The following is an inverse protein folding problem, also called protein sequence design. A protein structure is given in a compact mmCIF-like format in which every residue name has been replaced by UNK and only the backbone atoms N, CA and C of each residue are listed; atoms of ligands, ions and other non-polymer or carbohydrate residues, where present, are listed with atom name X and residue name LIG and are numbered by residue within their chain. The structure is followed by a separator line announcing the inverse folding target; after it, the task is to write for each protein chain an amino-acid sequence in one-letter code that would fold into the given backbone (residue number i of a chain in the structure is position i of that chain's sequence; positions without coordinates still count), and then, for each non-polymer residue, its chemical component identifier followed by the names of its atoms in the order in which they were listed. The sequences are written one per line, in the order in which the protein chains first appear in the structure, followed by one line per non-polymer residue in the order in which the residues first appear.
data_IF_444084719980
#
_entry.id   IF_444084719980
#
_cell.length_a   1.000
_cell.length_b   1.000
_cell.length_c   1.000
_cell.angle_alpha   90.00
_cell.angle_beta   90.00
_cell.angle_gamma   90.00
#
_symmetry.space_group_name_H-M   'P 1'
#
loop_
_entity.id
_entity.type
_entity.pdbx_description
1 polymer ?
#
# COMPACT_ATOMS: atom_id res chain seq x y z
N UNK A 1 5.79 14.45 17.21
CA UNK A 1 4.24 12.90 17.15
C UNK A 1 4.48 12.87 15.62
N UNK A 2 4.60 11.40 16.02
CA UNK A 2 4.93 10.72 14.23
C UNK A 2 3.03 10.51 13.85
N UNK A 3 2.38 11.13 12.38
CA UNK A 3 1.46 10.39 12.46
C UNK A 3 1.35 9.05 11.62
N UNK A 4 0.07 8.89 11.90
CA UNK A 4 -0.14 7.20 10.89
C UNK A 4 0.18 7.36 9.90
N UNK A 5 -0.46 8.32 9.18
CA UNK A 5 -0.08 8.76 7.57
C UNK A 5 1.37 8.94 7.26
N UNK A 6 1.93 9.65 7.60
CA UNK A 6 3.62 9.31 7.97
C UNK A 6 4.38 7.99 7.88
N UNK A 7 3.89 7.40 8.66
CA UNK A 7 4.21 5.51 8.89
C UNK A 7 3.88 4.88 7.48
N UNK A 8 2.35 5.21 7.27
CA UNK A 8 1.63 4.90 5.87
C UNK A 8 2.84 5.23 4.65
N UNK A 9 2.79 6.10 4.98
CA UNK A 9 3.45 6.86 3.29
C UNK A 9 5.18 6.13 3.31
N UNK A 10 5.84 6.00 4.50
CA UNK A 10 7.43 5.77 4.78
C UNK A 10 7.32 3.94 4.93
N UNK A 11 6.53 3.08 4.77
CA UNK A 11 6.27 1.61 4.16
C UNK A 11 5.79 1.99 3.09
N UNK A 12 5.11 2.44 2.61
CA UNK A 12 4.64 2.12 0.74
C UNK A 12 5.79 3.09 0.16
N UNK A 13 6.67 3.99 0.42
CA UNK A 13 7.70 4.20 -0.16
C UNK A 13 8.83 3.35 -0.08
N UNK A 14 9.15 2.25 1.03
CA UNK A 14 10.46 1.47 1.15
C UNK A 14 9.60 0.13 0.43
N UNK A 15 8.48 -0.05 0.37
CA UNK A 15 7.86 -1.18 -0.54
C UNK A 15 8.10 -0.91 -1.86
N UNK A 16 8.20 0.39 -2.54
CA UNK A 16 7.89 0.81 -3.67
C UNK A 16 9.47 0.61 -4.24
N UNK A 17 10.19 0.84 -3.70
CA UNK A 17 11.63 1.25 -3.89
C UNK A 17 12.03 -0.59 -4.08
N UNK A 18 12.00 -1.13 -3.55
CA UNK A 18 12.29 -2.63 -3.09
C UNK A 18 11.81 -3.84 -4.21
N UNK A 19 10.26 -3.22 -4.63
CA UNK A 19 9.62 -4.41 -5.64
C UNK A 19 8.59 -3.61 -6.44
N UNK A 20 8.90 -2.42 -6.59
CA UNK A 20 8.37 -1.88 -7.88
C UNK A 20 6.42 -1.94 -7.38
N UNK A 21 6.10 -1.54 -8.79
CA UNK A 21 4.51 -1.95 -9.24
C UNK A 21 3.96 -3.50 -8.26
N UNK A 22 5.22 -3.93 -8.06
CA UNK A 22 4.60 -5.68 -7.43
C UNK A 22 4.27 -5.18 -6.03
N UNK A 23 4.44 -4.19 -5.24
CA UNK A 23 4.51 -3.84 -4.04
C UNK A 23 3.06 -3.70 -4.16
N UNK A 24 2.11 -2.71 -4.83
CA UNK A 24 0.80 -2.66 -4.90
C UNK A 24 -0.41 -3.47 -5.03
N UNK A 25 0.44 -4.66 -6.22
CA UNK A 25 0.03 -5.64 -6.74
C UNK A 25 -0.31 -6.45 -5.00
N UNK A 26 0.92 -7.22 -4.78
CA UNK A 26 1.27 -7.70 -3.00
C UNK A 26 0.14 -6.78 -1.70
N UNK A 27 0.19 -6.22 -2.31
CA UNK A 27 -0.52 -5.28 -1.09
C UNK A 27 -1.92 -5.40 -1.24
N UNK A 28 -2.79 -5.33 -2.35
CA UNK A 28 -4.10 -5.43 -2.47
C UNK A 28 -4.51 -7.00 -2.31
N UNK A 29 -3.64 -8.22 -3.06
CA UNK A 29 -3.79 -9.40 -2.35
C UNK A 29 -3.80 -9.77 -1.13
N UNK A 30 -2.56 -9.43 -0.18
CA UNK A 30 -2.50 -9.26 1.29
C UNK A 30 -4.02 -8.62 1.74
N UNK A 31 -4.35 -7.70 1.65
CA UNK A 31 -5.46 -7.08 2.15
C UNK A 31 -6.81 -7.71 2.06
N UNK A 32 -6.96 -8.43 0.64
CA UNK A 32 -8.15 -9.37 0.67
C UNK A 32 -8.56 -10.35 0.93
N UNK A 33 -7.03 -11.21 1.47
CA UNK A 33 -6.52 -12.17 2.11
C UNK A 33 -6.69 -11.94 3.36
N UNK A 34 -6.52 -10.82 3.97
CA UNK A 34 -7.03 -10.49 5.75
C UNK A 34 -8.28 -10.33 5.66
N UNK A 35 -9.15 -9.53 4.59
CA UNK A 35 -10.55 -9.80 5.08
C UNK A 35 -11.59 -11.04 4.81
N UNK A 36 -10.94 -12.00 3.70
CA UNK A 36 -11.34 -13.27 3.93
C UNK A 36 -11.21 -14.01 5.08
N UNK A 37 -10.57 -13.26 6.01
CA UNK A 37 -10.17 -14.32 7.49
C UNK A 37 -11.03 -13.39 8.18
N UNK A 38 -11.50 -12.97 7.64
CA UNK A 38 -12.28 -11.78 8.89
C UNK A 38 -11.46 -10.53 9.54
N UNK A 39 -10.29 -10.38 9.25
CA UNK A 39 -9.36 -9.77 9.98
C UNK A 39 -9.57 -8.05 9.16
N UNK A 40 -10.63 -7.61 9.92
CA UNK A 40 -10.50 -6.19 8.87
C UNK A 40 -10.10 -5.00 9.27
N UNK A 41 -9.76 -5.07 10.08
CA UNK A 41 -8.83 -4.10 10.71
C UNK A 41 -7.37 -4.06 10.02
N UNK A 42 -6.53 -5.38 9.99
CA UNK A 42 -5.71 -5.31 8.89
C UNK A 42 -5.74 -4.89 7.59
N UNK A 43 -6.70 -5.74 7.19
CA UNK A 43 -7.52 -5.04 5.85
C UNK A 43 -7.43 -3.72 5.62
N UNK A 44 -8.39 -2.78 6.23
CA UNK A 44 -7.83 -1.44 6.61
C UNK A 44 -6.23 -1.17 6.02
N UNK A 45 -5.74 -1.52 7.15
CA UNK A 45 -4.28 -0.78 7.18
C UNK A 45 -3.79 -1.31 6.06
N UNK A 46 -3.81 -2.23 5.30
CA UNK A 46 -2.69 -2.92 4.40
C UNK A 46 -3.78 -1.59 2.95
N UNK A 47 -4.78 -1.99 2.51
CA UNK A 47 -5.38 -1.05 1.80
C UNK A 47 -4.39 0.91 1.75
N UNK A 48 -4.32 1.02 3.35
CA UNK A 48 -4.14 2.21 3.31
C UNK A 48 -2.79 2.31 3.08
N UNK A 49 -2.10 1.69 3.07
CA UNK A 49 -0.78 1.22 2.68
C UNK A 49 -0.71 1.27 0.81
N UNK A 50 -1.12 0.37 0.40
CA UNK A 50 -1.68 0.27 -1.34
C UNK A 50 -1.96 1.47 -2.14
N UNK A 51 -2.80 2.30 -0.74
CA UNK A 51 -3.86 3.92 -1.70
C UNK A 51 -2.46 4.78 -1.79
N UNK A 52 -1.38 4.72 -0.38
CA UNK A 52 -0.27 5.28 -0.38
C UNK A 52 1.42 4.70 -1.23
N UNK A 53 1.26 3.56 -1.77
CA UNK A 53 2.14 3.18 -2.84
C UNK A 53 1.64 3.85 -3.87
N UNK A 54 -0.19 3.77 -4.02
CA UNK A 54 -0.63 4.22 -5.68
C UNK A 54 0.02 5.70 -5.78
N UNK A 55 -0.55 6.03 -5.14
CA UNK A 55 -0.31 7.72 -4.90
C UNK A 55 1.19 8.28 -5.57
N UNK A 56 2.09 6.89 -4.71
CA UNK A 56 3.52 8.12 -4.72
C UNK A 56 3.68 7.22 -6.44
N UNK A 57 3.41 6.02 -6.69
CA UNK A 57 3.69 5.48 -8.09
C UNK A 57 3.39 6.75 -9.12
N UNK A 58 2.00 7.15 -9.24
CA UNK A 58 1.20 8.24 -10.01
C UNK A 58 2.31 9.60 -10.34
N UNK A 59 2.79 9.52 -8.45
CA UNK A 59 3.74 11.06 -8.24
C UNK A 59 4.13 11.27 -9.36
N UNK A 60 5.25 9.51 -9.10
CA UNK A 60 6.56 9.47 -10.21
C UNK A 60 6.60 9.71 -11.73
N UNK A 61 5.13 9.92 -12.35
CA UNK A 61 4.79 10.00 -13.77
C UNK A 61 4.69 9.12 -14.12
N UNK A 62 4.76 7.32 -13.03
CA UNK A 62 4.26 6.36 -13.92
C UNK A 62 2.90 5.74 -14.62
N UNK A 63 2.07 5.13 -15.41
CA UNK A 63 1.32 4.61 -15.59
C UNK A 63 0.46 4.48 -14.17
N UNK A 64 -1.07 4.33 -14.46
CA UNK A 64 -1.80 4.05 -13.60
C UNK A 64 -1.82 1.98 -13.41
N UNK A 65 -2.12 2.19 -12.62
CA UNK A 65 -1.94 0.63 -11.93
C UNK A 65 -3.30 -0.66 -12.51
N UNK A 66 -3.99 0.20 -13.13
CA UNK A 66 -5.12 -0.49 -13.61
C UNK A 66 -4.92 -0.19 -14.97
#
# INVERSE_FOLDING_TARGET
MIRLDTITEGIASRMLAHHGIAAIWQLQVAAAMAHRTGNRSAAVSIMEIAEAAEREWLREGNPPTV
#
